data_IF_062132452801
#
_entry.id   IF_062132452801
#
_cell.length_a   1.000
_cell.length_b   1.000
_cell.length_c   1.000
_cell.angle_alpha   90.00
_cell.angle_beta   90.00
_cell.angle_gamma   90.00
#
_symmetry.space_group_name_H-M   'P 1'
#
loop_
_entity.id
_entity.type
_entity.pdbx_description
1 polymer ?
#
# COMPACT_ATOMS: atom_id res chain seq x y z
N UNK A 1 10.47 71.49 30.20
CA UNK A 1 12.02 70.54 29.19
C UNK A 1 12.23 69.85 30.53
N UNK A 2 11.62 68.44 30.00
CA UNK A 2 12.13 67.22 29.98
C UNK A 2 10.76 66.08 30.48
N UNK A 3 11.36 65.55 28.81
CA UNK A 3 10.20 64.10 28.41
C UNK A 3 10.66 62.97 28.94
N UNK A 4 9.68 62.53 30.24
CA UNK A 4 9.83 61.17 30.31
C UNK A 4 9.70 60.21 29.16
N UNK A 5 10.80 59.30 28.93
CA UNK A 5 10.72 58.22 27.82
C UNK A 5 10.66 56.63 28.21
N UNK A 6 9.09 56.33 28.01
CA UNK A 6 8.72 54.84 29.15
C UNK A 6 9.55 53.55 28.02
N UNK A 7 10.21 52.69 28.20
CA UNK A 7 10.86 51.71 27.14
C UNK A 7 9.68 50.77 27.31
N UNK A 8 9.03 50.30 26.61
CA UNK A 8 8.23 49.55 26.34
C UNK A 8 8.93 48.34 25.72
N UNK A 9 9.63 46.78 26.92
CA UNK A 9 9.68 45.91 26.55
C UNK A 9 8.89 45.04 25.79
N UNK A 10 8.61 44.57 24.33
CA UNK A 10 7.81 43.63 24.03
C UNK A 10 8.46 42.32 24.19
N UNK A 11 8.20 41.31 24.91
CA UNK A 11 8.91 40.12 25.33
C UNK A 11 8.04 39.35 23.84
N UNK A 12 8.83 38.55 22.79
CA UNK A 12 8.57 37.78 21.69
C UNK A 12 8.56 36.68 22.38
N UNK A 13 7.92 36.02 22.65
CA UNK A 13 7.43 34.67 22.98
C UNK A 13 7.63 33.54 21.85
N UNK A 14 8.73 32.88 22.28
CA UNK A 14 9.36 31.99 20.75
C UNK A 14 7.79 30.62 21.21
N UNK A 15 7.00 31.07 20.46
CA UNK A 15 6.38 29.52 20.35
C UNK A 15 7.56 28.31 19.26
N UNK A 16 8.11 27.97 19.91
CA UNK A 16 8.77 26.45 19.30
C UNK A 16 7.49 26.12 19.27
N UNK A 17 6.96 25.98 18.17
CA UNK A 17 5.85 24.99 16.97
C UNK A 17 7.10 23.98 17.27
N UNK A 18 7.08 22.73 17.61
CA UNK A 18 8.22 21.95 17.13
C UNK A 18 7.44 21.96 15.83
N UNK A 19 8.08 21.76 14.38
CA UNK A 19 8.23 21.47 13.05
C UNK A 19 7.80 19.62 13.58
N UNK A 20 6.62 19.58 13.22
CA UNK A 20 6.44 17.91 13.14
C UNK A 20 6.92 17.06 11.64
N UNK A 21 7.48 16.63 11.89
CA UNK A 21 8.20 15.74 10.81
C UNK A 21 6.91 15.61 9.60
N UNK A 22 7.23 16.43 8.50
CA UNK A 22 6.16 15.95 7.55
C UNK A 22 5.89 14.75 7.05
N UNK A 23 5.15 14.10 7.20
CA UNK A 23 4.67 12.52 7.05
C UNK A 23 4.06 12.94 5.71
N UNK A 24 4.19 11.46 4.77
CA UNK A 24 3.43 11.25 3.78
C UNK A 24 2.89 9.88 3.30
N UNK A 25 1.95 9.95 2.53
CA UNK A 25 1.78 8.80 2.37
C UNK A 25 1.52 8.26 0.78
N UNK A 26 1.95 7.07 0.05
CA UNK A 26 2.19 7.30 -1.30
C UNK A 26 1.51 5.71 -2.02
N UNK A 27 1.31 5.65 -3.01
CA UNK A 27 1.08 4.32 -3.51
C UNK A 27 1.68 3.81 -4.94
N UNK A 28 2.26 2.64 -4.33
CA UNK A 28 3.15 2.09 -5.20
C UNK A 28 2.49 1.75 -6.87
N UNK A 29 2.92 2.10 -7.91
CA UNK A 29 2.11 1.92 -9.55
C UNK A 29 3.32 1.09 -10.15
N UNK A 30 2.90 0.07 -10.48
CA UNK A 30 3.68 -1.17 -11.61
C UNK A 30 3.31 -0.74 -12.18
N UNK A 31 4.45 0.38 -13.00
CA UNK A 31 4.31 1.22 -14.68
C UNK A 31 4.28 0.07 -15.83
N UNK A 32 4.76 -0.65 -15.61
CA UNK A 32 4.57 -1.93 -16.54
C UNK A 32 3.16 -2.60 -16.76
N UNK A 33 2.17 -2.30 -15.61
CA UNK A 33 0.98 -2.36 -16.06
C UNK A 33 0.16 -1.47 -16.20
N UNK A 34 0.51 -0.99 -17.16
CA UNK A 34 -0.70 0.60 -17.39
C UNK A 34 -0.26 0.80 -19.23
N UNK A 35 0.16 -0.49 -19.80
CA UNK A 35 0.35 -0.28 -21.25
C UNK A 35 -0.95 0.23 -22.11
N UNK A 36 -2.30 -0.01 -21.59
CA UNK A 36 -3.30 0.55 -22.29
C UNK A 36 -3.75 2.09 -21.38
N UNK A 37 -3.63 2.58 -20.47
CA UNK A 37 -3.31 3.72 -19.91
C UNK A 37 -3.00 4.96 -20.48
N UNK A 38 -4.23 5.56 -20.98
CA UNK A 38 -3.76 7.12 -22.13
C UNK A 38 -3.91 8.07 -20.75
N UNK A 39 -3.95 9.14 -21.00
CA UNK A 39 -3.41 10.72 -19.83
C UNK A 39 -4.35 10.33 -19.18
N UNK A 40 -5.92 10.50 -19.67
CA UNK A 40 -7.01 10.56 -19.21
C UNK A 40 -7.17 9.27 -17.94
N UNK A 41 -6.57 8.30 -18.26
CA UNK A 41 -6.97 7.20 -17.35
C UNK A 41 -5.87 7.56 -16.44
N UNK A 42 -4.96 8.12 -16.35
CA UNK A 42 -3.77 8.63 -15.27
C UNK A 42 -4.21 9.48 -14.46
N UNK A 43 -4.96 10.75 -15.36
CA UNK A 43 -6.01 11.52 -14.55
C UNK A 43 -6.52 11.25 -13.70
N UNK A 44 -7.60 10.48 -13.66
CA UNK A 44 -8.63 9.48 -13.31
C UNK A 44 -8.08 8.55 -11.43
N UNK A 45 -7.11 8.00 -12.33
CA UNK A 45 -5.97 7.42 -11.01
C UNK A 45 -5.30 8.60 -9.98
N UNK A 46 -4.86 9.25 -10.32
CA UNK A 46 -3.90 10.50 -9.86
C UNK A 46 -5.25 11.36 -9.12
N UNK A 47 -6.60 11.59 -9.34
CA UNK A 47 -7.34 12.14 -8.71
C UNK A 47 -8.63 11.27 -7.94
N UNK A 48 -8.46 9.84 -8.15
CA UNK A 48 -9.52 8.91 -7.09
C UNK A 48 -7.99 8.75 -6.38
N UNK A 49 -6.98 8.57 -6.33
CA UNK A 49 -5.63 8.19 -5.29
C UNK A 49 -5.66 9.68 -4.30
N UNK A 50 -5.45 10.95 -4.90
CA UNK A 50 -5.63 12.46 -4.10
C UNK A 50 -6.82 12.74 -3.33
N UNK A 51 -8.00 12.02 -3.87
CA UNK A 51 -9.43 11.77 -2.84
C UNK A 51 -9.35 11.15 -1.96
N UNK A 52 -8.61 9.88 -1.70
CA UNK A 52 -8.36 9.43 -0.51
C UNK A 52 -7.06 9.65 0.20
N UNK A 53 -6.73 10.79 0.19
CA UNK A 53 -5.41 11.31 1.00
C UNK A 53 -4.21 10.80 0.78
N UNK A 54 -4.01 9.99 -0.76
CA UNK A 54 -2.71 9.52 -0.83
C UNK A 54 -1.62 11.24 -1.59
N UNK A 55 -0.49 11.53 -0.96
CA UNK A 55 0.31 12.22 -1.08
C UNK A 55 0.77 12.10 -2.84
N UNK A 56 1.24 10.91 -3.26
CA UNK A 56 2.15 10.41 -4.93
C UNK A 56 1.98 9.00 -4.95
N UNK A 57 1.98 9.28 -5.93
CA UNK A 57 2.88 7.83 -6.71
C UNK A 57 3.82 7.48 -6.97
N UNK A 58 4.36 6.21 -6.59
CA UNK A 58 5.67 6.05 -6.42
C UNK A 58 5.55 4.66 -7.71
N UNK A 59 5.63 5.64 -8.76
CA UNK A 59 6.11 5.11 -10.19
C UNK A 59 7.44 3.57 -10.31
N UNK A 60 6.99 2.58 -9.79
CA UNK A 60 7.93 1.77 -10.03
C UNK A 60 8.04 0.99 -11.69
N UNK A 61 9.51 1.56 -12.13
CA UNK A 61 10.05 1.41 -13.43
C UNK A 61 10.74 0.33 -13.56
N UNK A 62 10.74 -0.79 -14.36
CA UNK A 62 11.64 -1.39 -14.91
C UNK A 62 12.54 -1.08 -15.95
N UNK A 63 13.48 -1.97 -16.37
CA UNK A 63 14.35 -2.04 -17.39
C UNK A 63 14.77 -3.24 -18.27
N UNK A 64 14.84 -3.64 -19.69
CA UNK A 64 13.99 -2.63 -20.65
C UNK A 64 12.73 -2.24 -20.96
N UNK A 65 12.06 -2.42 -19.95
CA UNK A 65 10.33 -2.26 -20.49
C UNK A 65 10.50 -1.43 -21.61
N UNK A 66 9.91 -1.41 -22.63
CA UNK A 66 9.69 -0.40 -23.98
C UNK A 66 8.35 -0.09 -23.28
N UNK A 67 7.34 0.24 -22.38
CA UNK A 67 6.36 0.72 -21.91
C UNK A 67 6.46 1.92 -21.04
N UNK A 68 7.67 1.85 -20.57
CA UNK A 68 7.93 3.18 -19.15
C UNK A 68 8.03 4.13 -19.75
N UNK A 69 8.87 4.66 -20.84
CA UNK A 69 9.05 5.80 -21.18
C UNK A 69 7.95 6.60 -21.62
N UNK A 70 6.85 5.84 -22.48
CA UNK A 70 5.94 6.39 -23.12
C UNK A 70 4.94 6.94 -21.26
N UNK A 71 4.59 5.78 -20.93
CA UNK A 71 4.07 5.91 -19.48
C UNK A 71 4.15 6.55 -18.61
N UNK A 72 5.66 6.59 -18.46
CA UNK A 72 5.80 7.83 -17.30
C UNK A 72 5.60 9.19 -18.00
N UNK A 73 6.03 9.97 -19.19
CA UNK A 73 5.65 10.72 -19.75
C UNK A 73 4.42 11.03 -19.50
N UNK A 74 3.09 10.58 -20.01
CA UNK A 74 1.56 10.55 -19.77
C UNK A 74 1.75 10.69 -18.08
N UNK A 75 1.71 10.03 -17.08
CA UNK A 75 1.89 10.22 -15.43
C UNK A 75 1.79 11.43 -15.37
N UNK A 76 2.94 11.58 -15.60
CA UNK A 76 4.05 13.66 -15.53
C UNK A 76 2.79 14.52 -16.10
N UNK A 77 2.11 14.36 -17.22
CA UNK A 77 1.80 15.48 -18.28
C UNK A 77 -0.25 15.50 -17.37
N UNK A 78 -0.47 14.25 -16.69
CA UNK A 78 -1.30 14.04 -16.11
C UNK A 78 -1.43 14.57 -14.43
N UNK A 79 -0.30 14.53 -13.98
CA UNK A 79 -0.16 15.18 -12.65
C UNK A 79 -0.69 16.86 -12.75
N UNK A 80 0.66 17.24 -13.85
CA UNK A 80 0.74 18.69 -14.08
C UNK A 80 -0.35 19.01 -14.51
N UNK A 81 -1.37 18.65 -15.33
CA UNK A 81 -2.48 19.20 -15.60
C UNK A 81 -3.34 19.18 -14.53
N UNK A 82 -3.33 18.25 -13.37
CA UNK A 82 -4.17 18.38 -12.05
C UNK A 82 -3.84 19.16 -11.07
N UNK A 83 -3.07 20.66 -11.96
CA UNK A 83 -2.29 21.34 -10.70
C UNK A 83 -1.25 21.31 -9.55
N UNK A 84 -0.59 19.91 -10.31
CA UNK A 84 0.59 19.50 -9.10
C UNK A 84 0.33 19.33 -7.85
N UNK A 85 -0.92 19.01 -7.30
CA UNK A 85 -1.18 18.80 -6.00
C UNK A 85 -1.16 17.86 -5.49
N UNK A 86 -1.14 16.44 -6.25
CA UNK A 86 -0.54 15.09 -5.82
C UNK A 86 1.02 14.98 -7.12
N UNK A 87 1.71 14.25 -5.96
CA UNK A 87 2.60 14.00 -6.85
C UNK A 87 3.55 12.38 -7.42
N UNK A 88 4.53 12.57 -8.12
CA UNK A 88 5.38 11.29 -8.45
C UNK A 88 6.69 11.59 -8.35
N UNK A 89 7.06 10.44 -7.75
CA UNK A 89 8.52 10.14 -7.61
C UNK A 89 9.05 8.46 -8.33
N UNK A 90 9.71 8.03 -8.56
CA UNK A 90 10.61 6.99 -9.24
C UNK A 90 10.82 6.00 -8.03
N UNK A 91 10.96 4.45 -8.16
CA UNK A 91 11.41 3.48 -7.36
C UNK A 91 12.13 2.62 -8.92
N UNK A 92 13.00 2.92 -8.81
CA UNK A 92 13.74 1.93 -10.07
C UNK A 92 13.75 0.19 -9.36
N UNK A 93 13.23 -0.12 -10.59
CA UNK A 93 13.21 -1.73 -10.07
C UNK A 93 14.58 -2.37 -10.45
N UNK A 94 15.41 -3.00 -9.72
CA UNK A 94 16.62 -3.62 -10.30
C UNK A 94 15.87 -5.34 -10.52
N UNK A 95 14.93 -5.63 -9.87
CA UNK A 95 14.63 -7.47 -10.12
C UNK A 95 13.49 -7.89 -11.30
N UNK A 96 13.29 -6.34 -12.26
CA UNK A 96 12.05 -6.10 -12.72
C UNK A 96 12.79 -6.22 -14.62
N UNK A 97 11.72 -6.22 -15.30
CA UNK A 97 12.06 -5.92 -16.51
C UNK A 97 13.25 -6.66 -17.41
N UNK A 98 13.96 -7.48 -16.62
CA UNK A 98 15.00 -8.72 -16.90
C UNK A 98 16.36 -8.49 -16.92
N UNK A 99 16.35 -6.88 -17.01
CA UNK A 99 17.65 -6.10 -17.14
C UNK A 99 18.41 -5.54 -15.80
N UNK A 100 19.47 -5.42 -15.42
CA UNK A 100 19.85 -4.11 -14.58
C UNK A 100 20.06 -3.01 -15.02
N UNK A 101 19.77 -1.83 -14.27
CA UNK A 101 18.89 -0.68 -15.04
C UNK A 101 20.50 0.44 -14.83
N UNK A 102 20.68 0.69 -16.38
CA UNK A 102 22.37 1.32 -16.33
C UNK A 102 22.08 2.87 -15.42
N UNK A 103 23.10 2.82 -14.85
CA UNK A 103 23.30 4.12 -14.24
C UNK A 103 23.42 5.31 -14.58
N UNK A 104 24.36 5.49 -15.97
CA UNK A 104 24.47 6.80 -16.86
C UNK A 104 23.92 6.30 -18.70
N UNK A 105 24.18 7.66 -18.94
CA UNK A 105 23.71 7.54 -20.21
C UNK A 105 22.26 7.59 -20.78
N UNK A 106 21.94 7.16 -21.86
CA UNK A 106 20.62 7.08 -22.73
C UNK A 106 19.87 5.75 -21.94
N UNK A 107 18.15 6.59 -21.30
CA UNK A 107 17.57 4.79 -20.64
C UNK A 107 18.04 4.79 -19.76
N UNK A 108 18.48 5.69 -19.00
CA UNK A 108 19.47 5.41 -17.56
C UNK A 108 18.92 5.78 -16.33
N UNK A 109 18.80 5.72 -15.30
CA UNK A 109 18.31 5.83 -13.95
C UNK A 109 18.88 7.89 -14.15
N UNK A 110 19.74 8.16 -14.09
CA UNK A 110 20.04 9.46 -14.31
C UNK A 110 19.50 10.22 -15.21
N UNK A 111 18.97 9.59 -16.92
CA UNK A 111 18.46 10.17 -18.07
C UNK A 111 17.13 10.47 -17.33
N UNK A 112 16.27 9.37 -16.46
CA UNK A 112 14.72 9.56 -16.10
C UNK A 112 15.18 10.75 -14.89
N UNK A 113 15.59 10.79 -13.83
CA UNK A 113 15.65 11.66 -13.13
C UNK A 113 16.38 13.07 -13.28
N UNK A 114 17.37 13.31 -14.23
CA UNK A 114 16.78 14.24 -15.16
C UNK A 114 16.52 15.05 -15.99
N UNK A 115 15.62 14.24 -16.63
CA UNK A 115 13.73 14.84 -17.10
C UNK A 115 12.96 15.31 -16.22
N UNK A 116 12.65 14.16 -14.92
CA UNK A 116 11.26 14.75 -13.86
C UNK A 116 11.55 15.52 -13.12
N UNK A 117 12.70 15.37 -12.47
CA UNK A 117 13.47 15.77 -10.96
C UNK A 117 12.64 17.27 -10.99
N UNK A 118 13.07 17.95 -11.87
CA UNK A 118 12.42 19.88 -11.73
C UNK A 118 10.95 19.99 -12.21
N UNK A 119 9.72 18.63 -12.23
CA UNK A 119 8.84 18.71 -12.52
C UNK A 119 8.05 19.16 -11.34
N UNK A 120 7.00 20.10 -11.55
CA UNK A 120 6.25 20.63 -10.27
C UNK A 120 5.53 19.90 -9.59
N UNK A 121 5.26 18.30 -10.54
CA UNK A 121 4.73 16.94 -9.64
C UNK A 121 6.03 15.89 -9.46
N UNK A 122 7.12 16.16 -9.78
CA UNK A 122 7.85 15.31 -8.97
C UNK A 122 7.81 16.02 -7.41
N UNK A 123 7.69 14.47 -5.92
CA UNK A 123 7.93 14.57 -5.02
C UNK A 123 9.28 15.16 -4.33
N UNK A 124 9.19 15.96 -3.70
CA UNK A 124 10.17 16.12 -3.15
C UNK A 124 10.59 16.28 -1.20
N UNK A 125 11.14 15.79 -0.73
CA UNK A 125 11.17 16.02 0.54
C UNK A 125 13.03 16.50 1.34
N UNK A 126 12.37 17.34 2.14
CA UNK A 126 13.96 18.53 2.68
C UNK A 126 14.47 19.05 1.36
N UNK A 127 13.21 19.69 0.63
CA UNK A 127 14.13 20.48 -0.99
C UNK A 127 14.99 19.32 -2.08
N UNK A 128 14.76 18.18 -2.04
CA UNK A 128 15.74 17.41 -2.65
C UNK A 128 14.47 16.47 -3.12
N UNK A 129 15.11 16.23 -4.67
CA UNK A 129 14.10 15.07 -5.34
C UNK A 129 14.39 13.60 -4.34
N UNK A 130 13.19 13.18 -4.05
CA UNK A 130 12.71 11.74 -3.19
C UNK A 130 13.08 10.95 -4.34
N UNK A 131 13.44 9.61 -4.07
CA UNK A 131 13.86 8.86 -4.99
C UNK A 131 14.05 7.28 -4.36
N UNK A 132 13.29 6.17 -4.89
CA UNK A 132 13.38 4.56 -4.10
C UNK A 132 13.88 3.84 -5.27
N UNK A 133 14.18 2.38 -4.93
CA UNK A 133 14.48 1.41 -5.54
C UNK A 133 13.47 0.35 -5.16
N UNK A 134 13.28 -1.27 -5.87
CA UNK A 134 13.06 -2.23 -5.37
C UNK A 134 14.47 -2.64 -5.68
N UNK A 135 15.33 -3.72 -4.59
CA UNK A 135 16.21 -3.71 -4.59
C UNK A 135 17.16 -3.10 -5.10
N UNK A 136 18.21 -4.14 -5.88
CA UNK A 136 19.02 -3.72 -6.42
C UNK A 136 20.54 -3.17 -5.33
N UNK A 137 20.70 -4.12 -4.68
CA UNK A 137 22.06 -4.39 -3.72
C UNK A 137 22.97 -4.43 -4.19
N UNK A 138 23.20 -4.65 -5.45
CA UNK A 138 24.73 -4.67 -6.49
C UNK A 138 25.00 -3.50 -6.77
N UNK A 139 24.25 -2.38 -6.65
CA UNK A 139 23.91 -0.69 -7.47
C UNK A 139 24.15 -0.37 -6.17
N UNK A 140 24.95 -0.60 -5.00
CA UNK A 140 25.01 0.30 -3.53
C UNK A 140 25.81 2.01 -4.16
N UNK A 141 27.24 0.92 -4.68
CA UNK A 141 27.98 1.63 -5.03
C UNK A 141 27.44 3.18 -5.76
N UNK A 142 26.69 2.69 -7.04
CA UNK A 142 26.19 3.41 -8.33
C UNK A 142 26.03 4.69 -7.07
N UNK A 143 24.68 4.38 -6.29
CA UNK A 143 24.33 5.69 -5.38
C UNK A 143 25.05 6.03 -4.53
N UNK A 144 25.89 6.01 -4.36
CA UNK A 144 26.68 6.51 -3.77
C UNK A 144 26.92 7.61 -3.35
N UNK A 145 27.02 8.70 -2.15
CA UNK A 145 27.08 10.53 -2.43
C UNK A 145 28.48 10.46 -3.55
N UNK A 146 29.68 9.93 -4.07
CA UNK A 146 30.75 10.35 -5.28
C UNK A 146 30.11 9.15 -6.18
N UNK A 147 29.40 8.20 -5.94
CA UNK A 147 28.36 7.55 -7.13
C UNK A 147 28.55 8.11 -8.59
N UNK A 148 28.39 7.66 -9.72
CA UNK A 148 27.62 7.77 -10.70
C UNK A 148 26.14 8.39 -10.81
N UNK A 149 25.29 8.08 -9.96
CA UNK A 149 24.12 8.61 -10.63
C UNK A 149 24.41 9.87 -9.54
N UNK A 150 24.73 10.32 -8.36
CA UNK A 150 24.33 11.57 -7.80
C UNK A 150 25.62 12.56 -8.15
N UNK A 151 26.77 11.93 -8.48
CA UNK A 151 27.74 12.97 -9.61
C UNK A 151 27.26 13.86 -10.52
N UNK A 152 26.04 12.73 -11.30
CA UNK A 152 25.72 13.17 -12.34
C UNK A 152 24.18 14.17 -12.46
N UNK A 153 23.69 13.16 -10.97
CA UNK A 153 22.19 14.11 -11.03
C UNK A 153 22.02 14.96 -10.06
N UNK A 154 23.30 15.41 -9.16
CA UNK A 154 23.21 16.18 -7.55
C UNK A 154 22.66 15.57 -6.51
N UNK A 155 22.30 16.53 -5.63
CA UNK A 155 21.13 15.91 -4.17
C UNK A 155 20.30 15.07 -4.77
N UNK A 156 20.13 14.05 -3.96
CA UNK A 156 18.77 13.32 -3.61
C UNK A 156 18.17 12.71 -2.59
N UNK A 157 17.21 12.97 -2.08
CA UNK A 157 16.51 12.10 -0.77
C UNK A 157 16.23 11.04 -1.39
N UNK A 158 16.96 10.02 -0.81
CA UNK A 158 17.36 8.54 -1.21
C UNK A 158 16.65 7.50 -0.29
N UNK A 159 15.48 6.46 -0.37
CA UNK A 159 15.01 5.71 0.66
C UNK A 159 14.78 4.04 -0.34
N UNK A 160 15.57 3.66 -0.89
CA UNK A 160 15.66 2.54 -1.22
C UNK A 160 15.04 1.20 -0.35
N UNK A 161 14.24 0.34 -0.83
CA UNK A 161 14.30 -1.10 -0.32
C UNK A 161 15.09 -2.33 -0.70
N UNK A 162 16.09 -2.59 -0.06
CA UNK A 162 17.25 -3.35 -0.20
C UNK A 162 16.41 -3.99 0.89
N UNK A 163 15.42 -5.32 1.17
CA UNK A 163 14.94 -5.64 2.02
C UNK A 163 16.22 -7.19 2.22
N UNK A 164 16.51 -7.46 1.12
CA UNK A 164 17.27 -9.01 0.80
C UNK A 164 18.46 -8.93 1.94
N UNK A 165 19.04 -7.19 2.07
CA UNK A 165 20.28 -7.49 2.77
C UNK A 165 19.74 -7.38 4.20
N UNK A 166 18.43 -7.28 4.70
CA UNK A 166 17.74 -7.36 6.03
C UNK A 166 18.38 -5.81 6.88
N UNK A 167 18.15 -5.93 8.16
CA UNK A 167 18.70 -4.24 8.69
C UNK A 167 19.28 -4.31 8.95
N UNK A 168 20.38 -4.93 9.88
CA UNK A 168 21.48 -5.19 10.24
C UNK A 168 22.47 -5.02 9.17
N UNK A 169 22.30 -6.05 7.96
CA UNK A 169 23.30 -5.54 6.57
C UNK A 169 23.28 -4.36 5.98
N UNK A 170 21.89 -3.95 5.73
CA UNK A 170 21.69 -2.35 5.09
C UNK A 170 22.36 -1.37 6.19
N UNK A 171 22.45 -1.49 7.49
CA UNK A 171 22.88 -0.17 8.51
C UNK A 171 24.33 -0.15 8.17
N UNK A 172 25.27 -1.16 7.70
CA UNK A 172 26.73 -0.93 6.89
C UNK A 172 26.83 0.15 5.54
N UNK A 173 25.42 0.19 4.94
CA UNK A 173 25.72 1.41 3.58
C UNK A 173 24.96 2.78 4.38
N UNK A 174 24.32 2.84 5.67
CA UNK A 174 23.49 3.79 5.87
C UNK A 174 24.46 5.51 4.91
N UNK A 175 25.29 5.47 4.72
CA UNK A 175 26.41 6.71 4.57
C UNK A 175 25.97 7.20 2.91
N UNK A 176 25.11 5.95 2.45
CA UNK A 176 24.53 6.18 0.99
C UNK A 176 23.39 6.35 0.65
N UNK A 177 22.79 6.60 1.79
CA UNK A 177 21.08 6.73 1.76
C UNK A 177 20.71 8.23 2.36
N UNK A 178 19.48 8.10 2.40
CA UNK A 178 18.76 9.45 3.25
C UNK A 178 17.61 8.67 4.32
N UNK A 179 17.33 6.98 3.85
CA UNK A 179 16.64 6.53 4.71
C UNK A 179 16.40 5.16 4.44
N UNK A 180 15.56 4.16 4.64
CA UNK A 180 15.18 2.81 4.06
C UNK A 180 13.67 2.76 4.25
N UNK A 181 13.06 1.52 3.03
CA UNK A 181 11.81 1.04 2.71
C UNK A 181 12.23 -0.27 3.12
N UNK A 182 11.33 -0.86 3.46
CA UNK A 182 11.15 -2.43 4.19
C UNK A 182 10.01 -2.61 3.55
N UNK A 183 10.24 -3.74 2.52
CA UNK A 183 9.06 -4.45 1.45
C UNK A 183 8.90 -6.16 2.41
N UNK A 184 8.96 -5.61 3.77
CA UNK A 184 8.79 -6.87 4.58
C UNK A 184 6.90 -6.28 5.19
N UNK A 185 6.18 -6.21 4.02
CA UNK A 185 4.82 -5.90 5.34
C UNK A 185 3.42 -6.86 5.18
N UNK A 186 4.41 -8.28 4.89
CA UNK A 186 3.09 -9.72 5.11
C UNK A 186 3.99 -10.61 6.14
N UNK A 187 3.36 -11.46 6.90
CA UNK A 187 3.50 -12.13 7.66
C UNK A 187 3.95 -13.38 7.17
N UNK A 188 5.11 -13.86 7.80
CA UNK A 188 5.35 -15.41 7.52
C UNK A 188 4.63 -16.33 8.13
N UNK A 189 3.83 -17.59 7.98
CA UNK A 189 3.34 -18.49 8.25
C UNK A 189 2.00 -18.38 8.47
N UNK A 190 1.32 -19.32 9.70
CA UNK A 190 -0.38 -18.88 9.77
C UNK A 190 -0.23 -17.61 10.68
N UNK A 191 0.73 -16.63 10.91
CA UNK A 191 0.22 -15.57 12.19
C UNK A 191 -0.16 -14.42 11.41
N UNK A 192 -0.58 -13.53 12.30
CA UNK A 192 -0.50 -12.19 12.01
C UNK A 192 0.93 -11.28 11.90
N UNK A 193 0.93 -10.63 11.03
CA UNK A 193 1.76 -9.88 11.39
C UNK A 193 2.10 -8.45 12.24
N UNK A 194 3.19 -8.65 12.55
CA UNK A 194 3.46 -7.83 14.28
C UNK A 194 4.50 -6.61 13.13
N UNK A 195 5.19 -5.51 14.91
CA UNK A 195 5.73 -4.50 14.23
C UNK A 195 7.19 -4.86 14.73
N UNK A 196 7.76 -6.26 14.77
CA UNK A 196 9.02 -6.42 15.36
C UNK A 196 10.02 -6.05 14.14
N UNK A 197 10.09 -6.20 12.94
CA UNK A 197 10.89 -6.22 11.50
C UNK A 197 10.57 -4.52 11.34
N UNK A 198 9.69 -3.84 11.50
CA UNK A 198 9.81 -2.85 11.62
C UNK A 198 10.55 -1.79 12.24
N UNK A 199 10.71 -1.95 13.57
CA UNK A 199 11.18 -1.49 14.38
C UNK A 199 12.66 -2.07 14.57
N UNK A 200 12.86 -3.09 13.70
CA UNK A 200 14.41 -3.73 13.71
C UNK A 200 15.05 -2.94 12.45
N UNK A 201 13.82 -2.29 11.32
CA UNK A 201 14.55 -1.47 10.45
C UNK A 201 14.70 -0.04 10.82
N UNK A 202 14.03 0.39 11.69
CA UNK A 202 13.78 1.52 12.25
C UNK A 202 14.78 1.99 13.50
N UNK A 203 15.79 0.84 13.94
CA UNK A 203 16.53 1.08 15.00
C UNK A 203 17.86 1.09 14.50
N UNK A 204 18.39 -0.12 12.86
CA UNK A 204 19.24 0.02 12.16
C UNK A 204 19.68 0.88 11.50
N UNK A 205 18.82 1.55 10.81
CA UNK A 205 19.09 2.28 10.12
C UNK A 205 20.05 3.91 9.92
N UNK A 206 19.36 4.31 11.41
CA UNK A 206 20.60 5.33 12.34
C UNK A 206 19.71 6.56 12.57
N UNK A 207 20.27 7.43 13.21
CA UNK A 207 20.00 8.63 14.25
C UNK A 207 19.51 9.62 12.04
N UNK A 208 18.41 10.53 12.14
CA UNK A 208 18.54 11.46 11.21
C UNK A 208 18.29 10.69 9.86
N UNK A 209 17.97 9.12 9.60
CA UNK A 209 17.03 8.49 8.77
C UNK A 209 15.54 8.46 8.73
N UNK A 210 15.29 8.47 7.67
CA UNK A 210 13.89 8.15 7.35
C UNK A 210 13.84 6.92 7.36
N UNK A 211 12.22 6.38 7.83
CA UNK A 211 11.58 5.16 7.54
C UNK A 211 10.57 5.08 6.74
N UNK A 212 10.41 4.32 5.67
CA UNK A 212 9.23 4.46 4.73
C UNK A 212 8.58 2.62 5.43
N UNK A 213 7.50 2.96 5.85
CA UNK A 213 6.84 1.56 6.11
C UNK A 213 5.80 1.24 5.09
N UNK A 214 5.99 -0.09 4.70
CA UNK A 214 4.83 -0.71 3.84
C UNK A 214 3.83 -1.32 4.34
N UNK A 215 2.51 -0.87 3.65
CA UNK A 215 1.21 -1.35 3.88
C UNK A 215 0.85 -2.24 2.68
N UNK A 216 -0.20 -3.43 2.49
CA UNK A 216 -0.53 -3.93 2.26
C UNK A 216 -1.89 -4.60 2.34
N UNK A 217 -2.70 -4.69 1.67
CA UNK A 217 -4.20 -5.24 2.68
C UNK A 217 -4.02 -6.86 1.96
N UNK A 218 -3.71 -7.44 1.31
CA UNK A 218 -3.32 -8.88 0.88
C UNK A 218 -2.75 -9.15 0.08
N UNK A 219 -2.06 -10.94 0.08
CA UNK A 219 -1.29 -11.14 -0.99
C UNK A 219 -1.63 -12.46 -1.57
N UNK A 220 -1.44 -12.48 -2.80
CA UNK A 220 -1.90 -14.03 -3.78
C UNK A 220 -1.05 -13.94 -5.30
N UNK A 221 0.04 -14.17 -5.27
CA UNK A 221 0.61 -14.38 -6.60
C UNK A 221 0.08 -15.59 -7.21
N UNK A 222 -0.59 -14.79 -8.16
CA UNK A 222 -1.29 -15.99 -9.44
C UNK A 222 -0.74 -15.92 -11.30
N UNK A 223 -0.19 -15.11 -11.08
CA UNK A 223 0.49 -15.20 -12.89
C UNK A 223 0.84 -16.28 -13.22
N UNK A 224 1.32 -16.72 -14.56
CA UNK A 224 2.17 -17.56 -14.98
C UNK A 224 3.53 -17.71 -15.34
N UNK A 225 4.63 -18.80 -15.25
CA UNK A 225 5.50 -19.15 -15.60
C UNK A 225 6.31 -18.67 -13.74
N UNK A 226 5.74 -18.26 -13.00
CA UNK A 226 6.29 -18.73 -11.27
C UNK A 226 5.42 -19.43 -10.73
N UNK A 227 6.47 -19.26 -9.61
CA UNK A 227 5.54 -20.08 -8.49
C UNK A 227 4.32 -19.56 -7.28
N UNK A 228 3.16 -19.64 -7.93
CA UNK A 228 1.93 -19.40 -7.36
C UNK A 228 1.94 -19.67 -5.27
N UNK A 229 1.83 -18.38 -4.90
CA UNK A 229 1.84 -18.49 -3.24
C UNK A 229 0.81 -17.45 -2.50
N UNK A 230 0.46 -17.56 -1.45
CA UNK A 230 0.25 -16.62 -0.98
C UNK A 230 0.34 -16.28 0.88
N UNK A 231 0.46 -14.96 1.25
CA UNK A 231 0.22 -14.82 2.38
C UNK A 231 -0.52 -14.30 2.62
N UNK A 232 -0.64 -14.53 4.70
CA UNK A 232 -1.76 -14.54 5.18
C UNK A 232 -2.42 -13.14 4.96
N UNK A 233 -3.64 -12.83 4.58
CA UNK A 233 -4.05 -11.55 4.26
C UNK A 233 -5.06 -10.67 5.45
N UNK A 234 -5.37 -12.37 5.88
CA UNK A 234 -6.93 -12.34 6.96
C UNK A 234 -7.23 -10.76 7.53
N UNK A 235 -6.50 -9.98 8.53
CA UNK A 235 -6.79 -9.43 9.06
C UNK A 235 -5.46 -8.02 8.64
N UNK A 236 -4.53 -7.99 7.54
CA UNK A 236 -3.49 -7.43 7.57
C UNK A 236 -3.71 -6.05 7.08
N UNK A 237 -4.86 -5.20 6.47
CA UNK A 237 -5.45 -4.45 5.92
C UNK A 237 -5.59 -3.15 7.26
N UNK A 238 -6.32 -3.68 8.31
CA UNK A 238 -6.55 -3.33 9.64
C UNK A 238 -5.47 -3.05 10.16
N UNK A 239 -4.48 -4.53 10.63
CA UNK A 239 -3.46 -4.18 11.43
C UNK A 239 -2.45 -3.84 11.21
N UNK A 240 -2.01 -3.27 9.93
CA UNK A 240 -0.82 -2.38 9.09
C UNK A 240 -1.26 -1.33 9.54
N UNK A 241 -2.58 -0.38 8.95
CA UNK A 241 -3.05 0.81 9.69
C UNK A 241 -2.44 1.13 11.24
N UNK A 242 -3.16 -0.01 12.06
CA UNK A 242 -3.37 0.44 12.84
C UNK A 242 -1.61 0.73 13.73
N UNK A 243 -0.75 -0.18 12.92
CA UNK A 243 0.41 -0.43 13.35
C UNK A 243 1.47 0.82 13.06
N UNK A 244 1.11 1.44 11.54
CA UNK A 244 1.20 2.78 11.06
C UNK A 244 1.66 3.77 12.67
N UNK A 245 0.88 3.92 13.50
CA UNK A 245 0.40 4.42 14.82
C UNK A 245 1.96 4.41 16.15
N UNK A 246 2.21 3.08 16.13
CA UNK A 246 2.18 2.66 16.81
C UNK A 246 4.09 2.76 16.34
N UNK A 247 4.59 2.38 14.98
CA UNK A 247 5.76 2.54 14.51
C UNK A 247 6.21 4.27 14.11
N UNK A 248 5.26 4.79 13.82
CA UNK A 248 5.47 6.29 13.72
C UNK A 248 6.49 6.48 12.05
N UNK A 249 6.33 5.94 11.29
CA UNK A 249 7.48 6.41 10.56
C UNK A 249 7.34 7.56 9.39
N UNK A 250 7.85 7.98 8.96
CA UNK A 250 8.15 9.48 8.42
C UNK A 250 7.27 9.08 6.92
N UNK A 251 7.21 8.03 6.31
CA UNK A 251 6.59 7.89 5.24
C UNK A 251 6.30 6.45 5.25
N UNK A 252 4.53 5.95 4.61
CA UNK A 252 4.03 4.85 4.29
C UNK A 252 3.82 4.92 2.95
N UNK A 253 3.99 3.10 2.63
CA UNK A 253 3.55 3.55 1.45
C UNK A 253 2.92 2.12 1.46
N UNK A 254 1.56 2.41 0.27
CA UNK A 254 0.62 1.32 0.13
C UNK A 254 0.74 0.74 -1.09
N UNK A 255 1.52 -0.57 -0.96
CA UNK A 255 1.13 -1.83 -1.46
C UNK A 255 0.27 -3.02 -2.37
N UNK A 256 -0.50 -2.53 -3.00
CA UNK A 256 -0.30 -1.32 -4.34
C UNK A 256 -1.29 -1.23 -4.99
N UNK A 257 -1.35 -0.15 -6.00
CA UNK A 257 -2.41 0.48 -6.63
C UNK A 257 -2.55 -0.28 -7.71
N UNK A 258 -1.81 -1.04 -8.01
CA UNK A 258 -2.45 -1.94 -9.55
C UNK A 258 -1.50 -3.24 -9.88
N UNK A 259 -1.14 -3.73 -8.32
CA UNK A 259 -0.28 -4.89 -8.78
C UNK A 259 -1.64 -6.44 -8.91
N UNK A 260 -1.94 -6.54 -9.94
CA UNK A 260 -3.03 -7.16 -9.92
C UNK A 260 -2.95 -8.94 -9.70
N UNK A 261 -1.70 -9.11 -10.88
CA UNK A 261 -0.86 -10.34 -10.41
C UNK A 261 -0.41 -11.27 -9.17
N UNK A 262 -0.54 -10.38 -7.95
CA UNK A 262 -0.22 -10.71 -6.53
C UNK A 262 -1.44 -10.65 -6.14
N UNK A 263 -2.50 -9.69 -6.78
CA UNK A 263 -3.87 -9.65 -5.52
C UNK A 263 -4.28 -8.39 -4.49
N UNK A 264 -2.53 -7.51 -4.13
CA UNK A 264 -2.94 -6.85 -3.34
C UNK A 264 -3.15 -5.17 -3.86
N UNK A 265 -3.85 -5.05 -5.24
CA UNK A 265 -4.29 -3.86 -5.87
C UNK A 265 -5.00 -3.43 -5.21
N UNK A 266 -5.14 -2.49 -4.62
CA UNK A 266 -6.52 -1.19 -4.30
C UNK A 266 -6.44 -0.08 -4.93
N UNK A 267 -5.67 -0.19 -6.35
CA UNK A 267 -6.65 0.72 -7.45
C UNK A 267 -7.95 -0.33 -8.33
N UNK A 268 -8.98 0.98 -9.25
CA UNK A 268 -9.35 0.07 -10.42
C UNK A 268 -8.67 -0.78 -11.32
N UNK A 269 -9.46 -1.75 -11.53
CA UNK A 269 -8.61 -2.63 -13.12
C UNK A 269 -9.17 -1.37 -14.32
N UNK A 270 -8.32 -0.84 -15.11
CA UNK A 270 -8.66 -0.13 -16.01
C UNK A 270 -8.62 -1.00 -16.90
N UNK A 271 -7.61 -1.67 -17.53
CA UNK A 271 -8.03 -2.58 -18.87
C UNK A 271 -7.74 -4.22 -18.46
N UNK A 272 -8.15 -5.21 -19.11
CA UNK A 272 -8.22 -6.65 -18.64
C UNK A 272 -6.67 -6.82 -19.47
N UNK A 273 -6.21 -6.19 -20.16
CA UNK A 273 -4.90 -6.45 -20.92
C UNK A 273 -3.50 -6.13 -19.94
N UNK A 274 -3.76 -4.95 -18.63
CA UNK A 274 -3.04 -4.89 -17.87
C UNK A 274 -2.98 -5.53 -16.65
N UNK A 275 -3.62 -6.81 -16.91
CA UNK A 275 -3.71 -7.87 -15.95
C UNK A 275 -2.53 -8.74 -16.16
N UNK A 276 -1.55 -9.20 -15.63
CA UNK A 276 -0.47 -10.01 -15.91
C UNK A 276 -1.03 -11.23 -16.22
N UNK A 277 -0.28 -12.07 -17.19
CA UNK A 277 -0.55 -13.10 -18.02
C UNK A 277 -1.22 -14.16 -17.15
N UNK A 278 -2.64 -15.13 -16.88
CA UNK A 278 -2.44 -16.10 -16.19
C UNK A 278 -3.20 -15.98 -14.30
N UNK A 279 -3.49 -14.23 -14.51
CA UNK A 279 -3.65 -13.94 -13.35
C UNK A 279 -5.27 -13.44 -14.13
N UNK A 280 -5.59 -13.21 -14.78
CA UNK A 280 -7.21 -13.01 -14.98
C UNK A 280 -8.45 -13.68 -14.69
N UNK A 281 -8.05 -14.82 -14.56
CA UNK A 281 -9.12 -15.58 -14.35
C UNK A 281 -9.43 -15.41 -12.09
N UNK A 282 -8.28 -15.38 -11.52
CA UNK A 282 -8.41 -14.42 -10.13
C UNK A 282 -8.91 -13.53 -9.94
N UNK A 283 -8.06 -12.70 -10.69
CA UNK A 283 -8.84 -11.13 -10.78
C UNK A 283 -10.17 -11.35 -11.23
N UNK A 284 -11.20 -11.37 -12.08
CA UNK A 284 -12.56 -11.06 -12.87
C UNK A 284 -13.55 -11.26 -11.55
N UNK A 285 -14.01 -10.01 -11.92
CA UNK A 285 -15.56 -10.18 -10.36
C UNK A 285 -14.44 -9.94 -9.48
N UNK A 286 -13.64 -9.80 -8.95
CA UNK A 286 -12.88 -9.43 -7.57
C UNK A 286 -12.23 -7.94 -7.35
N UNK A 287 -13.56 -6.88 -7.36
CA UNK A 287 -12.99 -5.55 -6.75
C UNK A 287 -12.22 -5.40 -5.40
N UNK A 288 -11.41 -4.61 -5.12
CA UNK A 288 -10.56 -4.23 -4.70
C UNK A 288 -10.90 -2.83 -4.12
N UNK A 289 -11.53 -2.57 -4.89
CA UNK A 289 -11.35 -0.60 -4.70
C UNK A 289 -11.89 0.11 -3.00
N UNK A 290 -13.07 -0.64 -2.98
CA UNK A 290 -13.65 -0.46 -1.09
C UNK A 290 -12.49 -0.48 0.07
N UNK A 291 -11.39 -0.84 -0.44
CA UNK A 291 -10.23 -0.86 0.35
C UNK A 291 -9.87 0.90 0.72
N UNK A 292 -10.10 1.22 -0.10
CA UNK A 292 -9.82 2.74 -0.38
C UNK A 292 -10.86 3.36 -0.16
N UNK A 293 -11.84 3.44 0.68
CA UNK A 293 -12.93 4.21 1.25
C UNK A 293 -12.66 4.25 2.64
N UNK A 294 -11.99 3.39 3.65
CA UNK A 294 -11.54 4.43 4.49
C UNK A 294 -9.98 4.44 4.71
N UNK A 295 -8.98 4.89 3.65
CA UNK A 295 -7.71 5.34 3.41
C UNK A 295 -7.90 6.73 4.00
N UNK A 296 -8.91 7.58 3.93
CA UNK A 296 -9.14 9.06 4.54
C UNK A 296 -8.95 9.02 5.62
N UNK A 297 -9.49 8.29 6.67
CA UNK A 297 -9.36 8.12 8.00
C UNK A 297 -8.19 7.96 8.38
N UNK A 298 -7.35 6.68 7.79
CA UNK A 298 -6.39 5.74 8.25
C UNK A 298 -5.59 6.99 8.14
N UNK A 299 -5.25 7.71 6.49
CA UNK A 299 -3.89 8.85 6.41
C UNK A 299 -4.08 9.81 7.35
N UNK A 300 -5.32 10.05 7.99
CA UNK A 300 -5.30 11.52 8.38
C UNK A 300 -5.19 11.02 10.10
N UNK A 301 -5.56 9.79 10.56
CA UNK A 301 -5.01 9.26 11.87
C UNK A 301 -3.28 9.69 11.70
N UNK A 302 -2.69 8.52 10.53
CA UNK A 302 -1.21 8.68 11.26
C UNK A 302 -1.09 10.35 10.76
N UNK A 303 -1.41 10.82 9.92
CA UNK A 303 -0.71 12.26 10.09
C UNK A 303 -0.90 13.14 11.05
N UNK A 304 -1.60 12.51 11.99
CA UNK A 304 -2.33 13.42 13.31
C UNK A 304 -3.02 14.63 12.78
N UNK A 305 -3.70 14.42 11.43
CA UNK A 305 -4.95 15.36 11.21
C UNK A 305 -5.86 15.40 11.65
N UNK A 306 -7.01 16.05 11.89
CA UNK A 306 -8.41 15.85 12.02
C UNK A 306 -9.46 15.51 11.22
N UNK A 307 -10.53 14.79 11.41
CA UNK A 307 -10.81 13.91 10.92
C UNK A 307 -12.20 13.56 11.66
N UNK A 308 -13.53 14.01 11.00
CA UNK A 308 -14.76 13.80 11.62
C UNK A 308 -15.33 12.81 11.13
N UNK A 309 -15.67 11.62 11.63
CA UNK A 309 -16.68 10.49 11.48
C UNK A 309 -18.17 10.97 11.33
N UNK A 310 -18.87 11.63 9.69
CA UNK A 310 -19.69 12.47 9.82
C UNK A 310 -21.00 11.18 9.72
N UNK A 311 -21.02 9.92 9.10
CA UNK A 311 -21.79 8.60 9.25
C UNK A 311 -20.84 7.61 10.00
N UNK A 312 -21.93 6.77 9.92
CA UNK A 312 -21.23 5.39 10.10
C UNK A 312 -21.05 4.37 8.68
N UNK A 313 -19.62 3.68 8.88
CA UNK A 313 -19.48 2.62 7.37
C UNK A 313 -19.09 1.40 8.19
N UNK A 314 -18.95 0.69 6.71
CA UNK A 314 -18.29 -0.51 7.21
C UNK A 314 -17.26 -0.86 5.69
N UNK A 315 -16.52 -1.68 6.25
CA UNK A 315 -14.83 -2.12 5.08
C UNK A 315 -14.85 -3.97 5.38
N UNK A 316 -15.49 -4.43 4.39
CA UNK A 316 -15.29 -5.99 4.60
C UNK A 316 -14.98 -6.65 3.29
N UNK A 317 -13.98 -7.43 3.71
CA UNK A 317 -13.80 -8.70 2.64
C UNK A 317 -13.19 -10.14 3.02
N UNK A 318 -13.58 -10.66 2.04
CA UNK A 318 -13.56 -12.47 2.27
C UNK A 318 -13.32 -13.28 0.85
N UNK A 319 -12.79 -14.73 0.81
CA UNK A 319 -12.80 -15.42 -0.13
C UNK A 319 -14.35 -15.87 -0.16
N UNK A 320 -14.72 -16.10 -1.68
CA UNK A 320 -16.26 -15.98 -1.67
C UNK A 320 -16.28 -17.80 -1.86
N UNK A 321 -15.38 -18.67 -0.84
CA UNK A 321 -15.55 -20.14 -0.68
C UNK A 321 -14.26 -20.56 0.16
N UNK A 322 -14.69 -21.73 0.90
CA UNK A 322 -13.31 -21.98 2.02
C UNK A 322 -12.29 -22.14 1.12
N UNK A 323 -11.28 -22.24 1.69
CA UNK A 323 -9.69 -22.62 1.59
C UNK A 323 -10.25 -23.69 0.64
N UNK A 324 -10.78 -24.54 1.23
CA UNK A 324 -10.05 -26.16 0.82
C UNK A 324 -11.42 -26.65 0.03
N UNK A 325 -12.02 -25.60 -0.56
CA UNK A 325 -13.38 -25.71 -1.43
C UNK A 325 -13.41 -26.25 -3.45
N UNK A 326 -11.74 -25.93 -3.35
CA UNK A 326 -11.50 -26.74 -4.86
C UNK A 326 -10.26 -27.10 -4.49
N UNK A 327 -8.89 -27.53 -5.64
CA UNK A 327 -7.81 -27.74 -6.30
C UNK A 327 -6.63 -26.61 -5.42
N UNK A 328 -5.72 -26.77 -5.24
CA UNK A 328 -4.92 -25.48 -4.99
C UNK A 328 -4.21 -24.69 -6.14
N UNK A 329 -4.42 -26.16 -6.88
CA UNK A 329 -3.59 -25.49 -8.16
C UNK A 329 -2.18 -25.44 -8.61
N UNK A 330 -1.97 -25.84 -7.32
CA UNK A 330 0.10 -25.22 -6.89
C UNK A 330 0.08 -24.37 -6.13
N UNK A 331 -0.81 -23.46 -5.62
CA UNK A 331 -0.50 -22.56 -4.73
C UNK A 331 0.06 -23.31 -3.29
N UNK A 332 0.85 -22.65 -2.83
CA UNK A 332 1.51 -22.90 -1.97
C UNK A 332 1.34 -21.58 -0.57
N UNK A 333 0.87 -22.07 0.53
CA UNK A 333 1.08 -21.06 1.63
C UNK A 333 2.86 -20.82 2.00
N UNK A 334 2.92 -19.55 2.18
CA UNK A 334 4.54 -19.13 2.29
C UNK A 334 5.53 -19.39 0.94
N UNK A 335 7.01 -19.21 0.65
CA UNK A 335 7.54 -19.29 -0.02
C UNK A 335 9.03 -19.45 -0.02
N UNK A 336 9.22 -20.53 -0.06
CA UNK A 336 10.81 -21.16 0.47
C UNK A 336 12.26 -19.94 -0.35
N UNK A 337 11.51 -19.92 -1.56
CA UNK A 337 12.27 -18.85 -2.45
C UNK A 337 12.76 -17.73 -1.91
N UNK A 338 11.46 -17.33 -0.58
CA UNK A 338 11.72 -16.02 0.66
C UNK A 338 12.33 -16.52 1.54
N UNK A 339 13.22 -17.93 1.68
CA UNK A 339 13.79 -17.83 2.70
C UNK A 339 12.61 -18.83 3.80
N UNK A 340 11.79 -18.75 3.62
CA UNK A 340 10.25 -19.17 4.35
C UNK A 340 9.74 -20.97 4.00
N UNK A 341 9.09 -21.70 5.07
CA UNK A 341 8.57 -22.37 5.47
C UNK A 341 7.49 -22.48 4.59
N UNK A 342 7.22 -23.57 3.34
CA UNK A 342 5.91 -23.89 2.47
C UNK A 342 5.05 -24.15 3.43
N UNK A 343 3.98 -24.02 3.65
CA UNK A 343 2.67 -24.30 3.97
C UNK A 343 1.72 -24.71 3.37
N UNK A 344 0.30 -25.80 3.30
CA UNK A 344 -0.89 -25.60 2.71
C UNK A 344 -1.28 -24.56 3.27
N UNK A 345 -2.05 -23.64 1.93
CA UNK A 345 -2.63 -22.70 2.10
C UNK A 345 -4.12 -22.68 2.73
N UNK A 346 -4.37 -24.02 2.74
CA UNK A 346 -5.34 -24.07 3.62
C UNK A 346 -5.06 -24.16 5.23
N UNK A 347 -4.12 -24.02 5.76
CA UNK A 347 -3.74 -23.48 7.07
C UNK A 347 -3.06 -21.95 7.16
N UNK A 348 -2.81 -20.91 6.30
CA UNK A 348 -2.55 -20.06 6.12
C UNK A 348 -3.91 -18.84 5.96
N UNK A 349 -4.80 -19.47 5.33
CA UNK A 349 -5.78 -18.70 5.11
C UNK A 349 -7.08 -19.17 6.20
N UNK A 350 -7.76 -18.09 6.72
CA UNK A 350 -9.36 -18.62 7.57
C UNK A 350 -10.10 -18.79 6.73
N UNK A 351 -11.06 -19.75 6.85
CA UNK A 351 -12.32 -19.45 6.31
C UNK A 351 -13.47 -18.26 7.03
N UNK A 352 -13.39 -17.04 7.24
CA UNK A 352 -14.28 -16.03 7.76
C UNK A 352 -14.20 -14.79 6.63
N UNK A 353 -15.20 -14.04 7.09
CA UNK A 353 -15.64 -13.22 6.70
C UNK A 353 -14.37 -11.46 8.04
N UNK A 354 -13.92 -10.91 7.24
CA UNK A 354 -13.13 -9.66 8.05
C UNK A 354 -13.84 -8.51 7.41
N UNK A 355 -14.02 -7.93 9.03
CA UNK A 355 -14.76 -6.82 8.36
C UNK A 355 -14.72 -5.43 9.74
N UNK A 356 -13.90 -4.26 9.24
CA UNK A 356 -13.84 -3.07 9.89
C UNK A 356 -15.09 -2.35 9.91
N UNK A 357 -15.41 -1.40 11.00
CA UNK A 357 -16.41 -0.13 11.33
C UNK A 357 -15.78 0.51 11.43
N UNK A 358 -16.24 2.01 11.01
CA UNK A 358 -15.91 3.39 11.21
C UNK A 358 -17.14 4.18 11.79
N UNK A 359 -17.53 4.14 13.09
CA UNK A 359 -18.21 4.27 13.96
C UNK A 359 -17.89 5.84 14.40
N UNK A 360 -19.25 6.55 13.97
CA UNK A 360 -19.56 8.12 14.40
C UNK A 360 -19.98 8.14 15.84
N UNK A 361 -20.28 7.30 16.85
CA UNK A 361 -20.96 7.24 18.26
C UNK A 361 -20.28 5.41 18.04
N UNK A 362 -20.79 4.67 19.54
CA UNK A 362 -20.79 3.40 19.73
C UNK A 362 -22.29 3.14 19.07
N UNK A 363 -22.30 1.79 19.13
CA UNK A 363 -23.17 0.94 17.54
C UNK A 363 -23.50 -0.31 17.96
N UNK A 364 -24.19 -1.15 17.33
CA UNK A 364 -24.37 -2.18 16.93
C UNK A 364 -23.73 -2.88 15.96
N UNK A 365 -22.75 -3.25 15.58
CA UNK A 365 -22.29 -4.02 14.50
C UNK A 365 -22.94 -5.41 14.09
N UNK A 366 -23.84 -5.71 12.95
CA UNK A 366 -24.42 -6.86 13.01
C UNK A 366 -24.12 -7.43 11.26
N UNK A 367 -23.78 -8.59 11.41
CA UNK A 367 -23.06 -9.27 10.20
C UNK A 367 -23.58 -10.38 9.95
N UNK A 368 -25.00 -11.22 8.99
CA UNK A 368 -25.59 -12.23 8.83
C UNK A 368 -24.74 -12.80 7.26
N UNK A 369 -24.22 -14.06 7.38
CA UNK A 369 -24.22 -14.72 6.27
C UNK A 369 -24.96 -16.00 5.68
N UNK A 370 -25.40 -15.78 4.41
CA UNK A 370 -26.82 -15.99 3.92
C UNK A 370 -28.47 -16.07 4.78
N UNK A 371 -28.49 -17.20 5.29
CA UNK A 371 -29.82 -17.58 5.91
C UNK A 371 -29.18 -17.77 7.96
N UNK A 372 -28.31 -18.04 8.08
CA UNK A 372 -27.88 -17.55 9.21
C UNK A 372 -28.40 -16.45 10.63
N UNK A 373 -28.17 -17.54 11.59
CA UNK A 373 -28.61 -15.99 12.35
C UNK A 373 -27.85 -15.43 12.54
N UNK A 374 -28.08 -14.03 12.62
CA UNK A 374 -27.66 -12.68 12.76
C UNK A 374 -26.77 -12.48 13.85
N UNK A 375 -25.17 -12.05 13.85
CA UNK A 375 -24.35 -11.89 15.04
C UNK A 375 -24.33 -10.33 15.33
N UNK A 376 -23.93 -10.05 16.36
CA UNK A 376 -23.69 -8.61 16.88
C UNK A 376 -22.81 -8.38 17.66
N UNK A 377 -22.07 -7.19 16.72
CA UNK A 377 -20.52 -6.66 18.03
C UNK A 377 -20.61 -5.51 18.25
N UNK A 378 -20.64 -5.55 19.70
CA UNK A 378 -20.04 -4.22 20.47
C UNK A 378 -19.37 -3.40 19.52
N UNK A 379 -19.96 -1.75 18.80
CA UNK A 379 -18.62 -1.28 18.75
C UNK A 379 -18.52 -0.17 19.32
N UNK A 380 -17.36 0.58 19.65
CA UNK A 380 -16.98 1.97 20.31
C UNK A 380 -17.16 2.94 18.93
N UNK A 381 -17.36 4.12 19.44
CA UNK A 381 -16.87 5.11 18.82
C UNK A 381 -15.19 5.26 17.98
N UNK A 382 -15.22 5.27 16.52
CA UNK A 382 -13.79 5.32 15.58
C UNK A 382 -13.91 3.86 15.19
N UNK A 383 -12.70 3.74 14.50
CA UNK A 383 -12.43 2.08 13.81
C UNK A 383 -12.44 1.22 14.71
N UNK A 384 -13.11 -0.01 14.50
CA UNK A 384 -13.05 -0.99 15.04
C UNK A 384 -12.87 -2.21 13.78
N UNK A 385 -12.51 -3.71 14.44
CA UNK A 385 -12.37 -4.86 13.43
C UNK A 385 -12.37 -5.88 14.28
N UNK A 386 -13.27 -6.55 13.34
CA UNK A 386 -13.73 -8.10 14.17
C UNK A 386 -13.37 -9.11 12.73
N UNK A 387 -13.99 -10.07 12.91
CA UNK A 387 -13.89 -11.53 11.74
C UNK A 387 -15.20 -12.32 12.42
N UNK A 388 -15.68 -12.59 11.21
CA UNK A 388 -16.52 -13.80 11.74
C UNK A 388 -16.21 -15.07 10.73
N UNK A 389 -16.21 -16.56 11.13
CA UNK A 389 -16.18 -17.31 10.59
C UNK A 389 -17.25 -18.20 10.00
N UNK A 390 -16.45 -18.99 8.72
CA UNK A 390 -18.21 -19.09 8.04
C UNK A 390 -18.57 -20.65 8.50
N UNK A 391 -17.69 -21.32 9.30
CA UNK A 391 -18.96 -22.09 10.16
C UNK A 391 -19.80 -23.16 9.20
N UNK A 392 -19.14 -23.30 8.16
CA UNK A 392 -20.25 -23.63 7.14
C UNK A 392 -21.12 -22.93 5.99
N UNK A 393 -21.51 -21.66 6.98
CA UNK A 393 -22.28 -21.04 5.90
C UNK A 393 -22.12 -20.53 4.75
N UNK A 394 -22.93 -20.52 3.98
CA UNK A 394 -23.22 -20.24 2.36
C UNK A 394 -24.29 -18.90 2.51
N UNK A 395 -24.17 -18.58 0.90
CA UNK A 395 -25.05 -17.34 0.25
C UNK A 395 -24.60 -16.15 1.14
N UNK A 396 -25.30 -15.36 0.28
CA UNK A 396 -24.82 -13.50 0.54
C UNK A 396 -25.05 -12.92 2.08
N UNK A 397 -23.34 -12.43 2.27
CA UNK A 397 -23.36 -12.03 3.86
C UNK A 397 -24.41 -10.24 3.49
N UNK A 398 -24.77 -10.26 4.94
CA UNK A 398 -25.31 -9.02 4.81
C UNK A 398 -24.63 -8.41 5.95
N UNK A 399 -24.39 -6.92 5.85
CA UNK A 399 -23.47 -5.71 7.07
C UNK A 399 -24.74 -4.85 7.48
N UNK A 400 -24.69 -4.65 8.72
CA UNK A 400 -25.31 -3.25 9.14
C UNK A 400 -24.67 -2.71 10.46
N UNK A 401 -25.05 -1.35 10.41
CA UNK A 401 -24.81 -1.24 11.82
C UNK A 401 -26.47 -0.49 12.38
N UNK A 402 -26.38 -1.08 13.53
CA UNK A 402 -27.33 -0.47 14.10
C UNK A 402 -27.22 0.16 15.35
N UNK A 403 -28.14 1.61 15.48
CA UNK A 403 -27.99 2.28 16.71
C UNK A 403 -29.61 2.80 17.14
N UNK A 404 -29.95 2.37 18.56
CA UNK A 404 -30.61 2.74 18.85
C UNK A 404 -32.12 1.83 18.40
N UNK A 405 -31.87 0.85 17.79
CA UNK A 405 -32.77 0.12 16.91
C UNK A 405 -32.92 0.21 15.49
N UNK A 406 -32.36 1.32 15.41
CA UNK A 406 -32.48 1.93 13.83
C UNK A 406 -31.13 1.84 13.09
N UNK A 407 -31.56 1.06 11.91
CA UNK A 407 -30.13 1.03 11.06
C UNK A 407 -29.79 2.30 10.49
N UNK A 408 -28.40 2.35 10.73
CA UNK A 408 -28.01 3.71 10.21
C UNK A 408 -27.03 3.52 9.04
N UNK A 409 -26.64 2.40 8.46
CA UNK A 409 -26.09 1.62 7.10
C UNK A 409 -25.71 0.36 7.14
N UNK A 410 -26.08 -0.12 5.96
CA UNK A 410 -26.02 -1.67 5.28
C UNK A 410 -25.53 -1.35 4.26
N UNK A 411 -25.27 -3.00 3.80
CA UNK A 411 -24.54 -3.61 2.61
C UNK A 411 -24.45 -5.07 2.40
N UNK A 412 -24.85 -5.39 1.37
CA UNK A 412 -24.81 -6.84 0.89
C UNK A 412 -23.52 -7.42 0.66
N UNK A 413 -22.25 -8.31 0.45
CA UNK A 413 -21.30 -8.89 -0.48
C UNK A 413 -21.80 -9.94 -1.00
N UNK A 414 -20.61 -10.49 -1.73
CA UNK A 414 -20.57 -11.65 -3.11
C UNK A 414 -20.96 -12.96 -2.67
N UNK A 415 -21.57 -13.57 -2.97
CA UNK A 415 -22.69 -14.85 -2.04
C UNK A 415 -21.11 -16.05 -1.44
N UNK A 416 -21.03 -16.34 -0.61
CA UNK A 416 -20.38 -17.33 -0.54
C UNK A 416 -20.70 -18.59 -0.45
N UNK A 417 -20.26 -19.55 -1.47
CA UNK A 417 -20.36 -20.77 -1.98
C UNK A 417 -19.52 -22.04 -1.39
N UNK A 418 -19.93 -22.74 -1.34
CA UNK A 418 -19.53 -24.41 -0.79
C UNK A 418 -18.17 -24.88 -1.93
N UNK A 419 -18.53 -24.47 -2.78
CA UNK A 419 -17.46 -24.94 -3.77
C UNK A 419 -16.62 -23.58 -4.29
N UNK A 420 -15.33 -23.61 -5.46
CA UNK A 420 -15.10 -22.93 -6.27
C UNK A 420 -15.83 -22.75 -7.60
N UNK A 421 -16.06 -21.21 -7.62
CA UNK A 421 -16.73 -20.97 -9.08
C UNK A 421 -16.53 -20.82 -10.24
N UNK A 422 -14.87 -21.13 -10.18
CA UNK A 422 -13.40 -20.98 -11.30
C UNK A 422 -13.74 -22.34 -12.18
N UNK A 423 -13.75 -22.56 -12.97
CA UNK A 423 -14.10 -23.11 -14.50
C UNK A 423 -13.26 -24.74 -14.23
N UNK A 424 -12.07 -24.00 -13.89
CA UNK A 424 -10.56 -25.35 -13.87
C UNK A 424 -10.99 -25.48 -12.59
N UNK A 425 -11.94 -25.34 -11.48
CA UNK A 425 -11.92 -26.72 -10.23
C UNK A 425 -10.39 -25.60 -9.13
N UNK A 426 -10.08 -24.33 -9.32
CA UNK A 426 -9.03 -23.93 -8.52
C UNK A 426 -9.60 -23.37 -7.39
N UNK A 427 -8.97 -23.37 -6.45
CA UNK A 427 -9.50 -22.12 -5.29
C UNK A 427 -8.83 -20.61 -6.11
N UNK A 428 -9.65 -19.76 -5.94
CA UNK A 428 -9.43 -18.35 -5.76
C UNK A 428 -9.00 -17.63 -4.49
N UNK A 429 -8.02 -17.77 -4.27
CA UNK A 429 -7.40 -17.05 -2.54
C UNK A 429 -7.15 -15.66 -2.99
N UNK A 430 -7.61 -15.05 -4.08
CA UNK A 430 -8.13 -13.78 -4.36
C UNK A 430 -9.41 -13.27 -3.36
N UNK A 431 -9.94 -11.98 -2.63
CA UNK A 431 -10.56 -11.97 -1.62
C UNK A 431 -11.69 -11.05 -2.94
N UNK A 432 -12.59 -11.23 -2.17
CA UNK A 432 -13.36 -10.44 -2.68
C UNK A 432 -13.69 -8.95 -1.31
N UNK A 433 -13.52 -7.52 -2.39
CA UNK A 433 -14.16 -6.44 -0.95
C UNK A 433 -15.03 -5.95 -1.15
N UNK A 434 -15.70 -4.66 -0.44
CA UNK A 434 -17.16 -4.25 -0.22
C UNK A 434 -16.76 -3.45 0.77
N UNK A 435 -17.71 -2.74 0.69
CA UNK A 435 -18.09 -1.15 2.29
C UNK A 435 -19.46 -0.72 1.48
N UNK A 436 -19.71 0.32 2.69
CA UNK A 436 -20.84 1.46 2.31
C UNK A 436 -20.90 2.71 3.25
#
# INVERSE_FOLDING_TARGET
MRFLFQLSAVATGLFSQGASAQKSVFAHVVVGNTAAHTQATWVQDITLARNTGLDAFVLNIAYPDSNIPGQVAKAFAAAEAEGSGFKLFFAFDYLGGGQRWPSTGSNSVVSYLNQYKNSPAYFRYQGLPFVSTFEGVDDINAWAPNGPIRSAVGGLYFVPDWSSLGPSNFATHNNNVQGAFSWEMWPAGATDKTTDSDYAWKNNIGAGKTYMMGVSPWFFHSTNGGKKWLWRGDSLWADRWKQTLAVNPEFVQVVTWNDFGESMYVGPVRSRSEIAAGAEVYVDGQSHESWLDFLPYYIAKYKGSPFTISRDQMQYWYRTHPAAAGSTCGVVGNNADQGQQELSPNSVVQDAVFFSALLSSPAEVRVQIGNSPVKTYQGVTGINHWRQPFNGQTGVPKFSVVRNGATTGSGVGKAITASTTLANGCSNYNPWVGSF
#
